data_IF_549876991018
#
_entry.id   IF_549876991018
#
_cell.length_a   1.000
_cell.length_b   1.000
_cell.length_c   1.000
_cell.angle_alpha   90.00
_cell.angle_beta   90.00
_cell.angle_gamma   90.00
#
_symmetry.space_group_name_H-M   'P 1'
#
loop_
_entity.id
_entity.type
_entity.pdbx_description
1 polymer ?
#
# COMPACT_ATOMS: atom_id res chain seq x y z
N UNK A 1 -39.10 49.28 9.98
CA UNK A 1 -38.57 48.34 10.26
C UNK A 1 -37.68 48.00 8.85
N UNK A 2 -36.14 47.69 9.48
CA UNK A 2 -34.83 47.31 8.49
C UNK A 2 -34.99 46.27 8.02
N UNK A 3 -35.48 45.96 6.46
CA UNK A 3 -35.55 44.66 5.89
C UNK A 3 -34.88 43.15 6.35
N UNK A 4 -33.55 43.79 6.61
CA UNK A 4 -32.49 42.73 7.65
C UNK A 4 -32.80 42.43 8.99
N UNK A 5 -34.00 42.89 9.58
CA UNK A 5 -34.40 42.56 11.05
C UNK A 5 -35.39 41.48 11.03
N UNK A 6 -36.23 42.06 9.69
CA UNK A 6 -37.49 40.92 9.31
C UNK A 6 -36.91 39.42 8.80
N UNK A 7 -35.48 39.77 8.10
CA UNK A 7 -35.09 38.27 7.35
C UNK A 7 -34.40 37.71 8.72
N UNK A 8 -33.80 38.42 9.68
CA UNK A 8 -33.10 37.41 10.66
C UNK A 8 -34.25 37.28 11.70
N UNK A 9 -35.23 37.54 11.83
CA UNK A 9 -36.63 36.79 12.75
C UNK A 9 -37.00 35.60 12.14
N UNK A 10 -36.88 35.60 10.74
CA UNK A 10 -37.58 34.59 10.10
C UNK A 10 -36.51 33.33 10.01
N UNK A 11 -35.33 33.74 10.28
CA UNK A 11 -34.33 32.56 10.20
C UNK A 11 -33.88 32.20 11.87
N UNK A 12 -35.20 31.56 12.25
CA UNK A 12 -34.97 31.11 13.75
C UNK A 12 -33.96 29.88 13.83
N UNK A 13 -33.40 29.61 15.36
CA UNK A 13 -32.89 28.51 15.16
C UNK A 13 -33.67 27.09 15.05
N UNK A 14 -34.80 27.24 15.44
CA UNK A 14 -35.81 26.04 15.06
C UNK A 14 -36.00 25.75 13.73
N UNK A 15 -36.30 26.75 12.85
CA UNK A 15 -36.14 26.99 11.33
C UNK A 15 -35.02 26.15 10.62
N UNK A 16 -33.36 26.70 11.33
CA UNK A 16 -32.42 26.60 10.69
C UNK A 16 -32.14 24.77 10.89
N UNK A 17 -32.19 24.43 12.36
CA UNK A 17 -32.25 23.42 12.82
C UNK A 17 -33.32 22.25 12.21
N UNK A 18 -34.72 22.31 11.71
CA UNK A 18 -35.95 21.83 11.16
C UNK A 18 -35.05 21.72 9.51
N UNK A 19 -35.00 22.38 8.93
CA UNK A 19 -34.09 22.30 7.41
C UNK A 19 -32.89 21.68 7.12
N UNK A 20 -31.94 21.84 8.26
CA UNK A 20 -30.80 21.12 7.97
C UNK A 20 -30.97 19.93 8.73
N UNK A 21 -31.97 19.17 9.37
CA UNK A 21 -31.95 18.03 9.89
C UNK A 21 -32.80 17.31 8.55
N UNK A 22 -33.87 18.05 7.75
CA UNK A 22 -34.45 17.43 6.70
C UNK A 22 -33.88 16.31 5.30
N UNK A 23 -32.78 17.89 4.88
CA UNK A 23 -31.99 17.92 4.39
C UNK A 23 -30.87 16.88 4.56
N UNK A 24 -30.32 16.87 5.81
CA UNK A 24 -29.29 15.46 6.37
C UNK A 24 -30.23 14.36 6.17
N UNK A 25 -31.34 14.30 6.89
CA UNK A 25 -32.68 12.79 6.71
C UNK A 25 -32.42 12.36 5.71
N UNK A 26 -32.87 13.05 4.47
CA UNK A 26 -33.24 12.84 3.14
C UNK A 26 -31.90 12.02 2.32
N UNK A 27 -30.63 13.16 2.88
CA UNK A 27 -29.54 12.17 2.39
C UNK A 27 -29.09 11.37 2.79
N UNK A 28 -28.91 11.05 4.10
CA UNK A 28 -29.06 9.78 4.61
C UNK A 28 -29.87 8.35 4.18
N UNK A 29 -31.25 9.00 4.09
CA UNK A 29 -32.13 7.96 3.47
C UNK A 29 -31.87 8.08 1.99
N UNK A 30 -31.53 8.91 1.49
CA UNK A 30 -31.47 8.59 -0.39
C UNK A 30 -30.36 7.38 -0.49
N UNK A 31 -28.97 7.66 0.44
CA UNK A 31 -27.42 6.68 0.56
C UNK A 31 -27.96 5.55 0.83
N UNK A 32 -29.39 5.28 1.95
CA UNK A 32 -29.59 3.59 2.14
C UNK A 32 -30.47 3.10 1.37
N UNK A 33 -31.06 4.02 0.62
CA UNK A 33 -32.47 3.59 -0.39
C UNK A 33 -31.47 3.05 -1.76
N UNK A 34 -30.45 4.01 -1.99
CA UNK A 34 -29.75 3.77 -3.19
C UNK A 34 -29.38 2.37 -3.41
N UNK A 35 -30.01 1.26 -4.13
CA UNK A 35 -29.24 -0.02 -4.24
C UNK A 35 -27.88 0.01 -4.98
N UNK A 36 -27.30 1.31 -5.69
CA UNK A 36 -26.26 1.61 -5.91
C UNK A 36 -25.51 2.41 -4.82
N UNK A 37 -25.54 2.21 -3.22
CA UNK A 37 -24.44 2.75 -2.67
C UNK A 37 -23.34 2.06 -2.26
N UNK A 38 -23.46 0.72 -2.36
CA UNK A 38 -22.37 -0.68 -2.10
C UNK A 38 -21.65 -0.32 -4.13
N UNK A 39 -22.87 0.15 -5.14
CA UNK A 39 -21.56 -0.05 -6.34
C UNK A 39 -21.33 0.97 -6.48
N UNK A 40 -20.57 2.12 -6.08
CA UNK A 40 -19.81 3.08 -6.22
C UNK A 40 -19.00 2.88 -7.31
N UNK A 41 -18.67 3.98 -8.57
CA UNK A 41 -18.49 3.61 -9.80
C UNK A 41 -17.01 3.68 -9.67
N UNK A 42 -16.55 3.14 -10.09
CA UNK A 42 -14.92 3.07 -9.63
C UNK A 42 -13.96 4.23 -9.32
N UNK A 43 -14.47 5.60 -9.45
CA UNK A 43 -13.85 6.32 -9.43
C UNK A 43 -14.26 7.30 -7.76
N UNK A 44 -15.19 6.82 -7.15
CA UNK A 44 -15.09 7.29 -5.67
C UNK A 44 -14.13 6.73 -5.06
N UNK A 45 -13.33 5.53 -5.40
CA UNK A 45 -12.39 4.96 -4.52
C UNK A 45 -10.59 5.51 -4.43
N UNK A 46 -10.42 6.52 -5.51
CA UNK A 46 -9.29 6.59 -6.06
C UNK A 46 -8.55 6.22 -6.80
N UNK A 47 -9.07 4.61 -7.20
CA UNK A 47 -8.96 3.58 -7.67
C UNK A 47 -8.68 3.77 -9.40
N UNK A 48 -7.49 2.90 -10.10
CA UNK A 48 -7.32 3.05 -11.41
C UNK A 48 -8.77 2.71 -12.40
N UNK A 49 -8.93 3.68 -13.70
CA UNK A 49 -10.11 3.66 -13.86
C UNK A 49 -10.38 1.86 -15.24
N UNK A 50 -11.62 1.28 -14.88
CA UNK A 50 -11.74 0.05 -15.15
C UNK A 50 -11.63 -1.15 -14.30
N UNK A 51 -11.09 -0.77 -12.66
CA UNK A 51 -10.59 -1.84 -12.04
C UNK A 51 -12.36 -2.25 -10.93
N UNK A 52 -12.56 -3.18 -10.61
CA UNK A 52 -11.75 -4.44 -10.75
C UNK A 52 -11.71 -5.11 -12.46
N UNK A 53 -10.87 -5.69 -12.86
CA UNK A 53 -11.35 -5.88 -14.42
C UNK A 53 -11.95 -7.55 -14.25
N UNK A 54 -11.69 -8.07 -12.94
CA UNK A 54 -12.59 -9.30 -12.73
C UNK A 54 -13.24 -8.96 -11.50
N UNK A 55 -14.44 -9.58 -11.37
CA UNK A 55 -15.30 -10.00 -10.40
C UNK A 55 -15.00 -10.20 -9.36
N UNK A 56 -15.16 -9.52 -7.97
CA UNK A 56 -14.96 -10.29 -6.78
C UNK A 56 -15.17 -11.26 -6.20
N UNK A 57 -14.21 -12.30 -5.93
CA UNK A 57 -14.87 -13.60 -5.07
C UNK A 57 -14.72 -13.15 -3.38
N UNK A 58 -13.64 -12.94 -3.44
CA UNK A 58 -13.15 -12.98 -1.76
C UNK A 58 -14.40 -11.88 -0.89
N UNK A 59 -14.63 -12.62 0.14
CA UNK A 59 -15.88 -12.08 1.04
C UNK A 59 -15.14 -11.43 1.95
N UNK A 60 -14.15 -11.72 2.60
CA UNK A 60 -13.17 -11.45 3.47
C UNK A 60 -11.44 -11.36 3.39
N UNK A 61 -11.25 -10.06 3.49
CA UNK A 61 -9.56 -10.05 3.53
C UNK A 61 -8.86 -9.84 4.85
N UNK A 62 -7.81 -10.11 4.80
CA UNK A 62 -6.78 -10.37 6.15
C UNK A 62 -5.41 -9.61 5.59
N UNK A 63 -5.46 -8.24 6.18
CA UNK A 63 -4.12 -7.86 6.34
C UNK A 63 -3.03 -8.27 7.25
N UNK A 64 -1.78 -9.07 6.83
CA UNK A 64 -0.66 -9.22 7.77
C UNK A 64 0.53 -8.36 7.31
N UNK A 65 0.42 -7.50 7.98
CA UNK A 65 1.29 -6.62 8.17
C UNK A 65 2.75 -6.66 9.06
N UNK A 66 3.44 -6.86 8.33
CA UNK A 66 5.23 -6.88 9.10
C UNK A 66 5.90 -5.35 8.82
N UNK A 67 5.56 -4.58 10.11
CA UNK A 67 6.71 -3.45 10.81
C UNK A 67 7.98 -3.65 10.60
N UNK A 68 8.34 -2.85 10.11
CA UNK A 68 10.39 -2.31 9.61
C UNK A 68 10.82 -3.25 8.27
N UNK A 69 9.86 -3.78 7.80
CA UNK A 69 10.57 -4.30 6.22
C UNK A 69 11.42 -5.04 6.21
N UNK A 70 11.17 -6.57 6.36
CA UNK A 70 12.31 -7.49 6.37
C UNK A 70 12.50 -7.49 5.02
N UNK A 71 14.00 -7.67 4.70
CA UNK A 71 15.19 -7.69 3.81
C UNK A 71 14.71 -8.79 2.64
N UNK A 72 14.26 -8.16 1.59
CA UNK A 72 13.30 -9.22 0.01
C UNK A 72 14.85 -9.59 -0.04
N UNK A 73 15.87 -8.96 0.07
CA UNK A 73 17.19 -10.16 -0.55
C UNK A 73 17.18 -11.59 0.08
N UNK A 74 16.52 -11.22 1.51
CA UNK A 74 17.08 -12.44 2.51
C UNK A 74 16.03 -13.23 2.29
N UNK A 75 14.83 -13.31 1.67
CA UNK A 75 13.42 -13.86 1.74
C UNK A 75 13.10 -14.57 0.56
N UNK A 76 13.10 -13.53 -0.56
CA UNK A 76 11.86 -13.54 -2.18
C UNK A 76 13.01 -13.19 -3.35
N UNK A 77 13.78 -12.46 -2.93
CA UNK A 77 14.66 -12.27 -4.13
C UNK A 77 15.88 -12.39 -4.44
N UNK A 78 15.97 -13.32 -4.72
CA UNK A 78 17.67 -14.75 -5.14
C UNK A 78 18.58 -13.84 -6.10
N UNK A 79 19.31 -13.68 -5.88
CA UNK A 79 20.32 -12.70 -6.55
C UNK A 79 21.62 -13.44 -6.74
N UNK A 80 21.83 -14.69 -7.35
CA UNK A 80 23.20 -15.28 -7.01
C UNK A 80 24.48 -14.67 -7.58
N UNK A 81 24.36 -13.58 -8.31
CA UNK A 81 25.65 -12.84 -8.70
C UNK A 81 26.22 -11.94 -7.86
N UNK A 82 25.41 -12.15 -6.83
CA UNK A 82 26.03 -10.89 -5.87
C UNK A 82 27.00 -11.71 -5.37
N UNK A 83 27.18 -12.92 -4.96
CA UNK A 83 27.97 -13.77 -4.22
C UNK A 83 29.80 -13.57 -5.25
N UNK A 84 29.28 -13.33 -6.62
CA UNK A 84 30.47 -12.75 -7.50
C UNK A 84 30.93 -11.89 -7.29
N UNK A 85 30.18 -10.69 -6.16
CA UNK A 85 30.81 -9.23 -6.39
C UNK A 85 31.09 -8.49 -4.68
N UNK A 86 31.29 -9.88 -4.07
CA UNK A 86 31.47 -9.40 -2.70
C UNK A 86 32.85 -8.31 -2.57
N UNK A 87 31.88 -7.63 -1.76
CA UNK A 87 33.36 -6.49 -0.98
C UNK A 87 33.21 -5.32 -2.51
N UNK A 88 33.00 -5.47 -3.77
CA UNK A 88 32.86 -4.52 -4.57
C UNK A 88 32.01 -3.17 -4.40
N UNK A 89 32.38 -2.17 -4.67
CA UNK A 89 31.58 -1.07 -4.89
C UNK A 89 30.17 -1.22 -5.21
N UNK A 90 29.11 -0.11 -4.70
CA UNK A 90 28.02 -0.45 -4.82
C UNK A 90 27.90 0.14 -6.83
N UNK A 91 27.39 -0.19 -7.95
CA UNK A 91 27.78 0.47 -9.16
C UNK A 91 26.89 1.88 -9.10
N UNK A 92 27.60 3.00 -9.78
CA UNK A 92 26.75 4.31 -9.97
C UNK A 92 25.64 4.18 -10.49
N UNK A 93 25.34 3.22 -11.47
CA UNK A 93 24.13 2.66 -12.47
C UNK A 93 23.07 2.83 -11.35
N UNK A 94 23.30 1.79 -10.46
CA UNK A 94 22.39 0.89 -9.55
C UNK A 94 22.25 2.37 -8.23
N UNK A 95 23.37 2.23 -7.97
CA UNK A 95 23.15 3.64 -6.79
C UNK A 95 22.55 4.96 -6.90
N UNK A 96 22.57 4.86 -8.68
CA UNK A 96 22.10 6.87 -8.93
C UNK A 96 21.90 7.92 -7.83
N UNK A 97 21.32 8.45 -7.90
CA UNK A 97 20.86 9.73 -6.85
C UNK A 97 19.90 9.47 -5.70
N UNK A 98 19.86 8.08 -5.49
CA UNK A 98 19.15 7.54 -4.39
C UNK A 98 19.86 8.53 -2.58
N UNK A 99 19.01 9.45 -2.11
CA UNK A 99 19.31 9.41 -0.76
C UNK A 99 19.29 8.13 0.08
N UNK A 100 20.58 8.71 0.80
CA UNK A 100 20.61 7.57 1.73
C UNK A 100 20.39 7.91 2.81
N UNK A 101 19.94 7.12 4.47
CA UNK A 101 19.93 7.43 5.60
C UNK A 101 20.66 7.97 6.09
N UNK A 102 20.52 8.84 7.63
CA UNK A 102 21.65 9.12 8.30
C UNK A 102 22.55 8.29 8.75
N UNK A 103 22.28 7.01 9.15
CA UNK A 103 23.32 6.18 9.62
C UNK A 103 24.28 5.71 8.03
N UNK A 104 24.48 6.36 7.21
CA UNK A 104 25.15 5.60 5.91
C UNK A 104 25.80 6.97 5.37
N UNK A 105 25.15 8.35 5.16
CA UNK A 105 25.33 9.34 4.81
C UNK A 105 26.93 9.36 4.86
N UNK A 106 27.86 9.21 5.76
CA UNK A 106 29.16 9.37 6.35
C UNK A 106 29.95 8.22 5.74
N UNK A 107 29.36 7.42 5.15
CA UNK A 107 29.60 5.93 4.36
C UNK A 107 30.46 6.64 3.10
N UNK A 108 31.99 6.52 2.51
CA UNK A 108 32.41 6.37 1.45
C UNK A 108 32.57 5.60 0.41
N UNK A 109 31.80 3.96 0.72
CA UNK A 109 31.37 3.19 -0.28
C UNK A 109 30.55 2.05 0.07
N UNK A 110 29.88 1.51 -0.16
CA UNK A 110 28.71 0.72 -0.28
C UNK A 110 29.03 -0.66 -0.73
N UNK A 111 29.45 -1.68 -0.11
CA UNK A 111 30.10 -2.58 -0.22
C UNK A 111 29.18 -3.62 -0.69
N UNK A 112 29.00 -4.39 -1.77
CA UNK A 112 28.03 -5.91 -2.17
C UNK A 112 28.57 -6.88 -0.97
N UNK A 113 27.05 -6.89 -0.62
CA UNK A 113 27.23 -8.18 0.15
C UNK A 113 26.16 -9.41 0.04
N UNK A 114 26.01 -10.53 -0.47
CA UNK A 114 25.04 -11.19 -0.82
C UNK A 114 24.17 -11.46 0.34
N UNK A 115 23.06 -12.41 0.08
CA UNK A 115 22.38 -13.22 1.29
C UNK A 115 23.72 -14.35 1.58
N UNK A 116 23.08 -14.68 3.22
CA UNK A 116 24.01 -15.76 3.57
C UNK A 116 22.87 -17.17 3.65
N UNK A 117 21.79 -16.98 3.39
CA UNK A 117 20.91 -18.12 3.73
C UNK A 117 20.80 -18.73 1.76
N UNK A 118 20.62 -19.59 1.93
CA UNK A 118 19.78 -20.73 1.13
C UNK A 118 18.74 -20.77 0.35
N UNK A 119 18.69 -20.62 -0.87
CA UNK A 119 17.32 -20.62 -1.50
C UNK A 119 17.27 -21.49 -2.63
N UNK A 120 15.93 -21.95 -2.85
CA UNK A 120 15.17 -23.00 -3.61
C UNK A 120 14.45 -23.03 -4.14
N UNK A 121 13.89 -23.52 -5.28
CA UNK A 121 12.78 -23.32 -6.52
C UNK A 121 11.78 -24.11 -6.04
N UNK A 122 10.56 -23.64 -5.55
CA UNK A 122 9.33 -24.03 -4.80
C UNK A 122 7.83 -24.05 -5.70
N UNK A 123 7.16 -25.29 -5.69
CA UNK A 123 6.01 -25.20 -6.08
C UNK A 123 6.11 -25.29 -7.94
N UNK A 124 4.99 -25.50 -8.24
CA UNK A 124 5.01 -25.72 -9.70
C UNK A 124 5.66 -24.11 -10.48
N UNK A 125 5.10 -23.25 -10.05
CA UNK A 125 5.73 -21.41 -10.26
C UNK A 125 7.13 -21.57 -10.20
N UNK A 126 7.95 -22.59 -9.51
CA UNK A 126 9.37 -22.79 -9.45
C UNK A 126 9.74 -21.05 -8.79
N UNK A 127 9.17 -20.50 -7.91
CA UNK A 127 9.17 -19.26 -7.05
C UNK A 127 10.46 -19.37 -6.04
N UNK A 128 11.34 -18.51 -6.10
CA UNK A 128 12.61 -19.07 -5.25
C UNK A 128 12.23 -18.43 -3.93
N UNK A 129 12.46 -19.40 -3.09
CA UNK A 129 11.80 -18.75 -1.35
C UNK A 129 13.10 -19.18 -0.96
N UNK A 130 13.74 -18.26 0.12
CA UNK A 130 14.74 -18.69 0.78
C UNK A 130 14.18 -19.54 2.47
N UNK A 131 15.21 -20.41 2.60
CA UNK A 131 15.25 -21.40 3.88
C UNK A 131 14.55 -21.07 5.09
N UNK A 132 14.72 -19.15 5.32
CA UNK A 132 13.75 -18.73 6.11
C UNK A 132 12.74 -18.59 6.50
N UNK A 133 11.76 -19.41 5.00
CA UNK A 133 10.48 -19.31 4.66
C UNK A 133 9.94 -20.22 5.04
N UNK A 134 10.01 -21.47 5.54
CA UNK A 134 9.95 -23.23 5.07
C UNK A 134 8.02 -23.50 4.70
N UNK A 135 6.98 -22.62 5.96
CA UNK A 135 6.46 -22.63 5.56
C UNK A 135 5.70 -22.25 4.26
N UNK A 136 6.13 -20.61 4.19
CA UNK A 136 5.42 -20.40 2.82
C UNK A 136 5.90 -20.85 1.43
N UNK A 137 7.17 -21.30 1.71
CA UNK A 137 7.51 -22.39 0.52
C UNK A 137 6.30 -23.70 0.26
N UNK A 138 5.63 -23.84 0.72
CA UNK A 138 4.77 -24.84 0.42
C UNK A 138 3.40 -24.45 -0.02
N UNK A 139 3.44 -23.51 0.14
CA UNK A 139 1.96 -22.43 -0.67
C UNK A 139 2.52 -21.43 -1.69
N UNK A 140 3.36 -21.56 -2.48
CA UNK A 140 3.80 -20.46 -3.28
C UNK A 140 2.89 -20.43 -4.21
N UNK A 141 2.65 -21.23 -4.57
CA UNK A 141 1.98 -21.59 -5.76
C UNK A 141 0.41 -20.93 -5.88
N UNK A 142 -0.30 -20.93 -4.46
CA UNK A 142 -0.85 -19.94 -3.81
C UNK A 142 -1.45 -18.34 -3.83
N UNK A 143 0.50 -18.00 -4.34
CA UNK A 143 0.65 -16.54 -3.81
C UNK A 143 1.14 -15.85 -5.03
N UNK A 144 0.91 -14.41 -5.13
CA UNK A 144 1.61 -13.59 -6.06
C UNK A 144 2.48 -12.78 -5.59
N UNK A 145 3.71 -12.98 -5.80
CA UNK A 145 4.71 -12.38 -5.34
C UNK A 145 5.43 -10.80 -6.15
N UNK A 146 4.50 -9.83 -5.82
CA UNK A 146 4.87 -8.46 -6.32
C UNK A 146 6.30 -7.71 -5.75
N UNK A 147 7.18 -7.97 -6.89
CA UNK A 147 8.98 -7.44 -6.35
C UNK A 147 9.66 -6.00 -6.86
N UNK A 148 8.15 -5.35 -7.35
CA UNK A 148 8.48 -4.12 -7.81
C UNK A 148 7.93 -2.99 -7.32
N UNK A 149 7.52 -3.29 -6.23
CA UNK A 149 7.26 -1.88 -5.24
C UNK A 149 8.28 -1.28 -4.87
N UNK A 150 7.55 0.16 -5.02
CA UNK A 150 8.79 1.07 -4.60
C UNK A 150 8.53 2.11 -3.86
N UNK A 151 9.29 2.59 -2.70
CA UNK A 151 8.81 3.96 -2.00
C UNK A 151 10.24 4.66 -2.07
N UNK A 152 9.63 6.09 -2.11
CA UNK A 152 10.50 7.31 -1.82
C UNK A 152 11.22 7.40 -0.67
N UNK A 153 10.67 6.75 0.34
CA UNK A 153 10.84 7.09 1.76
C UNK A 153 12.23 6.12 1.96
N UNK A 154 12.96 7.02 2.93
CA UNK A 154 14.41 5.97 3.30
C UNK A 154 14.52 5.16 4.57
N UNK A 155 13.05 5.81 5.52
CA UNK A 155 12.93 4.90 6.66
C UNK A 155 11.45 3.84 6.64
N UNK A 156 11.56 2.83 7.24
CA UNK A 156 10.47 1.82 7.65
C UNK A 156 9.20 2.52 7.64
N UNK A 157 8.98 3.12 8.72
CA UNK A 157 7.60 3.60 9.35
C UNK A 157 7.09 4.77 8.29
N UNK A 158 7.32 5.59 7.99
CA UNK A 158 7.45 6.59 6.52
C UNK A 158 7.24 6.26 5.10
N UNK A 159 8.06 4.60 5.03
CA UNK A 159 8.27 3.69 3.49
C UNK A 159 6.82 2.80 3.56
N UNK A 160 5.60 2.95 4.58
CA UNK A 160 4.32 1.80 4.44
C UNK A 160 3.32 2.52 3.43
#
# INVERSE_FOLDING_TARGET
MNPIDELKQQLTRRSFLGLSSSCLGAAALDSLLSKDAFAQTPEAFGGLPGLPHFAPKAKRVIYLFQSGGPSQHELWDYKPKLAQMVGDDLPPSVRGNQRVTTMTAGQLSFPIVPSIYKFDQHGESGAWVSELMPHTAKIVDELAFVKSMHTDAINHDPGI
#
